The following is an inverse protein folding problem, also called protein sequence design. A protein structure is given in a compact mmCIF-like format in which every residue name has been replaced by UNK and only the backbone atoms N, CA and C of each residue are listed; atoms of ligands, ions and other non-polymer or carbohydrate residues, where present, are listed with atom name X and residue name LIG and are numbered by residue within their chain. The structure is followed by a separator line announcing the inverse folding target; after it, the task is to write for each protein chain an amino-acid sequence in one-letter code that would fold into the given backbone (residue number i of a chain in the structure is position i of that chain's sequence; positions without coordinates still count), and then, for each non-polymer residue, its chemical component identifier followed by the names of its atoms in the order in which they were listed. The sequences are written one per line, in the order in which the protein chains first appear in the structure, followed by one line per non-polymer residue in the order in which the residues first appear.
data_IF_661720455795
#
_entry.id   IF_661720455795
#
_cell.length_a   1.000
_cell.length_b   1.000
_cell.length_c   1.000
_cell.angle_alpha   90.00
_cell.angle_beta   90.00
_cell.angle_gamma   90.00
#
_symmetry.space_group_name_H-M   'P 1'
#
loop_
_entity.id
_entity.type
_entity.pdbx_description
1 polymer ?
#
# COMPACT_ATOMS: atom_id res chain seq x y z
N UNK A 1 -4.53 3.50 17.30
CA UNK A 1 -4.48 2.61 18.31
C UNK A 1 -5.22 1.43 18.70
N UNK A 2 -6.40 0.96 18.54
CA UNK A 2 -7.19 -0.26 18.87
C UNK A 2 -6.90 -1.09 17.61
N UNK A 3 -7.04 -1.27 16.14
CA UNK A 3 -6.93 -1.32 14.96
C UNK A 3 -5.22 -2.45 14.79
N UNK A 4 -4.60 -1.45 15.40
CA UNK A 4 -2.92 -1.52 15.40
C UNK A 4 -2.83 -3.17 16.45
N UNK A 5 -3.08 -2.74 17.44
CA UNK A 5 -3.32 -3.84 18.69
C UNK A 5 -4.06 -4.87 18.09
N UNK A 6 -5.09 -4.65 17.41
CA UNK A 6 -6.00 -6.28 16.97
C UNK A 6 -5.45 -6.73 15.90
N UNK A 7 -4.48 -6.23 14.86
CA UNK A 7 -3.93 -6.72 13.83
C UNK A 7 -2.34 -7.19 14.39
N UNK A 8 -1.96 -6.85 15.50
CA UNK A 8 -0.67 -7.46 15.97
C UNK A 8 -0.74 -8.68 16.60
N UNK A 9 -2.34 -8.89 17.29
CA UNK A 9 -2.96 -9.92 17.63
C UNK A 9 -3.40 -11.13 16.43
N UNK A 10 -3.74 -10.66 15.40
CA UNK A 10 -4.26 -12.06 14.27
C UNK A 10 -3.53 -12.28 13.52
N UNK A 11 -2.36 -11.09 13.20
CA UNK A 11 -0.84 -11.14 12.28
C UNK A 11 0.52 -10.39 13.04
N UNK A 12 0.62 -11.20 14.13
CA UNK A 12 1.88 -10.62 14.20
C UNK A 12 3.55 -10.53 13.39
N UNK A 13 3.53 -11.42 12.58
CA UNK A 13 4.83 -11.73 11.63
C UNK A 13 4.59 -11.04 10.39
N UNK A 14 3.05 -10.56 9.88
CA UNK A 14 2.88 -9.30 8.76
C UNK A 14 3.22 -7.97 9.71
N UNK A 15 2.65 -7.76 10.57
CA UNK A 15 3.18 -6.70 11.37
C UNK A 15 4.19 -6.61 11.49
N UNK A 16 4.90 -7.00 12.27
CA UNK A 16 6.79 -6.95 12.15
C UNK A 16 7.38 -6.61 10.85
N UNK A 17 6.93 -7.45 9.74
CA UNK A 17 7.45 -7.32 8.30
C UNK A 17 7.81 -6.09 8.22
N UNK A 18 6.04 -5.43 8.01
CA UNK A 18 5.82 -4.25 7.39
C UNK A 18 6.29 -2.95 8.44
N UNK A 19 6.28 -3.35 9.71
CA UNK A 19 7.40 -2.72 10.37
C UNK A 19 8.69 -2.32 10.26
N UNK A 20 9.76 -3.47 10.36
CA UNK A 20 10.78 -3.50 9.60
C UNK A 20 11.32 -2.74 8.24
N UNK A 21 9.65 -2.70 7.35
CA UNK A 21 10.17 -2.41 5.51
C UNK A 21 9.15 -0.97 5.94
N UNK A 22 9.91 0.07 6.45
CA UNK A 22 9.33 1.54 6.93
C UNK A 22 9.91 1.91 5.02
N UNK A 23 9.16 1.59 3.84
CA UNK A 23 9.39 2.23 2.60
C UNK A 23 9.55 3.58 3.38
N UNK A 24 10.62 4.47 2.24
CA UNK A 24 11.40 5.52 2.62
C UNK A 24 10.36 6.34 1.83
N UNK A 25 9.06 7.23 1.65
CA UNK A 25 8.19 7.58 1.01
C UNK A 25 9.70 9.29 0.54
N UNK A 26 10.21 9.00 -0.43
CA UNK A 26 10.74 10.12 -1.12
C UNK A 26 9.52 11.16 -1.41
N UNK A 27 9.66 12.54 -0.45
CA UNK A 27 7.90 13.52 -0.26
C UNK A 27 8.39 14.16 -2.12
N UNK A 28 7.47 13.44 -2.79
CA UNK A 28 7.45 14.42 -4.32
C UNK A 28 6.06 15.01 -4.47
N UNK A 29 6.24 16.24 -4.58
CA UNK A 29 5.00 17.19 -5.21
C UNK A 29 4.80 17.08 -6.59
N UNK A 30 3.38 16.88 -6.66
CA UNK A 30 2.72 16.53 -8.07
C UNK A 30 2.28 18.20 -8.10
N UNK A 31 2.92 19.13 -9.17
CA UNK A 31 2.30 20.43 -9.23
C UNK A 31 1.32 20.79 -10.08
N UNK A 32 0.63 19.56 -10.94
CA UNK A 32 -0.47 19.46 -11.94
C UNK A 32 -1.31 18.12 -11.55
N UNK A 33 -2.50 18.22 -12.11
CA UNK A 33 -3.29 16.83 -12.61
C UNK A 33 -2.46 16.36 -13.57
N UNK A 34 -2.09 15.07 -12.95
CA UNK A 34 -1.53 13.93 -14.54
C UNK A 34 -0.30 14.04 -14.35
N UNK A 35 0.47 14.65 -13.21
CA UNK A 35 1.73 15.27 -13.00
C UNK A 35 2.39 13.24 -13.10
N UNK A 36 1.72 12.37 -11.64
CA UNK A 36 2.65 11.39 -11.87
C UNK A 36 1.41 10.59 -11.08
N UNK A 37 1.04 9.26 -11.35
CA UNK A 37 0.14 8.13 -10.95
C UNK A 37 0.66 7.38 -10.14
N UNK A 38 0.09 6.77 -9.63
CA UNK A 38 0.44 5.62 -8.33
C UNK A 38 -0.04 4.47 -9.29
N UNK A 39 0.35 3.43 -9.26
CA UNK A 39 0.08 1.81 -9.88
C UNK A 39 0.16 0.81 -8.56
N UNK A 40 -0.53 0.43 -7.98
CA UNK A 40 0.03 -0.93 -7.18
C UNK A 40 -0.91 -1.78 -7.55
N UNK A 41 -0.56 -3.09 -7.53
CA UNK A 41 -0.93 -4.32 -8.02
C UNK A 41 -1.93 -5.80 -6.53
N UNK A 42 -3.36 -5.44 -6.33
CA UNK A 42 -3.70 -6.40 -5.25
C UNK A 42 -3.61 -7.94 -6.07
N UNK A 43 -2.71 -8.77 -5.35
CA UNK A 43 -2.45 -9.80 -5.82
C UNK A 43 -2.97 -10.88 -4.93
N UNK A 44 -4.31 -10.51 -3.86
CA UNK A 44 -4.73 -11.88 -2.95
C UNK A 44 -5.60 -12.68 -4.08
N UNK A 45 -6.27 -12.11 -4.57
CA UNK A 45 -6.74 -13.19 -5.93
C UNK A 45 -6.28 -13.97 -6.92
N UNK A 46 -4.58 -14.30 -7.01
CA UNK A 46 -3.65 -14.51 -7.71
C UNK A 46 -3.95 -16.24 -7.91
N UNK A 47 -4.57 -16.99 -6.52
CA UNK A 47 -4.87 -17.94 -7.09
C UNK A 47 -5.97 -18.17 -7.62
N UNK A 48 -6.93 -17.72 -8.08
CA UNK A 48 -7.96 -17.29 -9.15
C UNK A 48 -7.65 -16.75 -9.95
N UNK A 49 -6.71 -16.69 -10.46
CA UNK A 49 -5.94 -15.98 -11.79
C UNK A 49 -6.24 -14.24 -11.88
N UNK A 50 -6.71 -13.89 -10.76
CA UNK A 50 -7.45 -12.65 -10.66
C UNK A 50 -6.09 -11.79 -10.00
N UNK A 51 -5.46 -10.43 -10.69
CA UNK A 51 -5.00 -9.33 -10.16
C UNK A 51 -5.42 -8.20 -10.63
N UNK A 52 -5.83 -7.22 -9.85
CA UNK A 52 -6.64 -5.90 -9.43
C UNK A 52 -5.59 -4.99 -9.75
N UNK A 53 -5.12 -4.14 -10.65
CA UNK A 53 -4.77 -3.44 -10.52
C UNK A 53 -5.17 -1.63 -10.32
N UNK A 54 -5.05 -0.87 -9.38
CA UNK A 54 -5.61 0.25 -9.10
C UNK A 54 -4.93 1.32 -9.38
N UNK A 55 -5.09 3.08 -9.82
CA UNK A 55 -4.61 3.56 -10.51
C UNK A 55 -5.04 4.80 -9.48
N UNK A 56 -4.01 5.78 -9.20
CA UNK A 56 -4.23 7.11 -8.54
C UNK A 56 -3.40 8.07 -8.92
N UNK A 57 -4.19 9.54 -9.63
CA UNK A 57 -3.10 10.95 -9.72
C UNK A 57 -3.15 11.02 -8.48
N UNK A 58 -1.55 11.26 -8.42
CA UNK A 58 -0.49 12.35 -7.46
C UNK A 58 -1.76 13.19 -6.83
N UNK A 59 -1.78 13.91 -8.01
CA UNK A 59 -2.36 15.48 -7.41
C UNK A 59 -3.95 15.13 -6.98
N UNK A 60 -4.07 15.54 -5.51
CA UNK A 60 -5.02 15.74 -4.79
C UNK A 60 -5.05 17.14 -4.32
#
# INVERSE_FOLDING_TARGET
EHVQMSLQWIDPLSCVIHHHTAIQHHVYEAPCSNYVWHIDGHHKLIRWGIIIHGMIDSHC
#
